data_IF_682214912607
#
_entry.id   IF_682214912607
#
_cell.length_a   1.000
_cell.length_b   1.000
_cell.length_c   1.000
_cell.angle_alpha   90.00
_cell.angle_beta   90.00
_cell.angle_gamma   90.00
#
_symmetry.space_group_name_H-M   'P 1'
#
loop_
_entity.id
_entity.type
_entity.pdbx_description
1 polymer ?
#
# COMPACT_ATOMS: atom_id res chain seq x y z
N UNK A 1 -29.39 3.71 46.32
CA UNK A 1 -30.17 2.71 45.98
C UNK A 1 -30.59 2.20 44.18
N UNK A 2 -29.92 1.24 44.31
CA UNK A 2 -29.70 1.19 42.49
C UNK A 2 -30.70 0.77 41.69
N UNK A 3 -31.01 1.53 40.20
CA UNK A 3 -32.20 1.40 39.41
C UNK A 3 -31.23 1.34 38.09
N UNK A 4 -30.41 0.19 38.00
CA UNK A 4 -29.59 -0.15 36.51
C UNK A 4 -30.95 -0.30 36.00
N UNK A 5 -31.33 0.34 35.20
CA UNK A 5 -32.59 0.12 33.81
C UNK A 5 -31.41 -0.56 32.48
N UNK A 6 -30.93 -1.95 32.44
CA UNK A 6 -30.62 -2.32 31.33
C UNK A 6 -31.02 -1.94 29.82
N UNK A 7 -29.99 -1.10 29.15
CA UNK A 7 -29.59 -0.81 28.11
C UNK A 7 -29.59 -2.20 27.40
N UNK A 8 -30.30 -2.54 26.69
CA UNK A 8 -29.90 -3.96 25.51
C UNK A 8 -29.43 -3.31 24.96
N UNK A 9 -28.43 -3.34 23.99
CA UNK A 9 -27.46 -3.24 23.25
C UNK A 9 -27.57 -4.00 21.76
N UNK A 10 -29.17 -3.59 21.12
CA UNK A 10 -29.76 -4.32 20.19
C UNK A 10 -28.28 -4.06 18.76
N UNK A 11 -27.86 -4.62 18.16
CA UNK A 11 -26.95 -5.11 17.63
C UNK A 11 -27.64 -4.90 15.97
N UNK A 12 -26.91 -4.16 15.17
CA UNK A 12 -28.07 -3.57 13.94
C UNK A 12 -28.12 -4.81 13.24
N UNK A 13 -28.99 -5.60 12.96
CA UNK A 13 -29.31 -6.25 11.67
C UNK A 13 -28.32 -6.02 10.21
N UNK A 14 -27.16 -6.34 10.09
CA UNK A 14 -26.84 -6.19 8.55
C UNK A 14 -27.69 -7.14 7.11
N UNK A 15 -28.07 -6.54 7.01
CA UNK A 15 -28.61 -6.69 5.86
C UNK A 15 -27.72 -7.07 4.44
N UNK A 16 -28.23 -8.24 3.85
CA UNK A 16 -27.80 -9.20 2.89
C UNK A 16 -27.64 -8.26 1.69
N UNK A 17 -26.31 -7.73 1.72
CA UNK A 17 -25.63 -6.70 0.05
C UNK A 17 -25.09 -7.77 -0.19
N UNK A 18 -24.80 -8.65 -0.78
CA UNK A 18 -23.47 -9.32 -1.00
C UNK A 18 -23.26 -9.02 -2.62
N UNK A 19 -22.38 -8.09 -2.51
CA UNK A 19 -21.24 -8.02 -3.25
C UNK A 19 -19.91 -7.12 -2.71
N UNK A 20 -19.54 -7.51 -1.28
CA UNK A 20 -18.31 -7.07 -0.43
C UNK A 20 -17.61 -8.43 -0.22
N UNK A 21 -16.24 -8.10 0.00
CA UNK A 21 -15.18 -9.23 0.37
C UNK A 21 -15.45 -9.66 2.16
N UNK A 22 -16.15 -10.57 2.79
CA UNK A 22 -16.38 -11.22 4.15
C UNK A 22 -15.17 -11.43 4.30
N UNK A 23 -14.12 -10.54 4.40
CA UNK A 23 -12.48 -11.77 5.39
C UNK A 23 -12.88 -12.05 6.46
N UNK A 24 -14.30 -12.36 7.16
CA UNK A 24 -14.35 -13.69 8.20
C UNK A 24 -15.03 -15.00 7.84
N UNK A 25 -15.66 -15.26 6.70
CA UNK A 25 -15.99 -16.18 6.09
C UNK A 25 -15.05 -16.79 5.32
N UNK A 26 -14.36 -15.81 4.83
CA UNK A 26 -13.35 -16.05 3.81
C UNK A 26 -12.36 -16.59 4.69
N UNK A 27 -11.75 -16.07 5.96
CA UNK A 27 -10.66 -16.80 6.43
C UNK A 27 -11.27 -18.04 7.26
N UNK A 28 -12.53 -18.32 7.47
CA UNK A 28 -12.71 -19.54 8.21
C UNK A 28 -13.05 -20.57 6.96
N UNK A 29 -13.65 -20.09 5.53
CA UNK A 29 -13.98 -20.85 4.44
C UNK A 29 -12.29 -21.70 4.07
N UNK A 30 -11.16 -20.78 4.44
CA UNK A 30 -9.72 -21.11 4.20
C UNK A 30 -9.15 -21.81 4.76
N UNK A 31 -9.18 -21.49 6.12
CA UNK A 31 -8.74 -22.56 7.10
C UNK A 31 -9.64 -23.68 7.60
N UNK A 32 -10.49 -24.22 7.22
CA UNK A 32 -11.06 -25.40 7.02
C UNK A 32 -11.24 -26.15 5.44
N UNK A 33 -10.53 -25.00 4.10
CA UNK A 33 -9.95 -25.90 3.35
C UNK A 33 -8.60 -26.83 3.46
N UNK A 34 -7.97 -25.93 4.13
CA UNK A 34 -6.29 -26.26 4.87
C UNK A 34 -6.32 -27.39 6.04
N UNK A 35 -7.18 -27.65 6.17
CA UNK A 35 -7.80 -28.66 7.30
C UNK A 35 -8.18 -29.62 6.69
N UNK A 36 -9.16 -29.58 5.33
CA UNK A 36 -9.24 -30.84 4.65
C UNK A 36 -8.21 -31.08 4.06
N UNK A 37 -7.69 -30.23 3.51
CA UNK A 37 -6.40 -31.05 2.38
C UNK A 37 -5.41 -31.66 3.33
N UNK A 38 -5.01 -31.46 4.59
CA UNK A 38 -4.27 -32.17 6.03
C UNK A 38 -4.86 -33.62 5.89
N UNK A 39 -6.17 -33.42 6.21
CA UNK A 39 -7.08 -34.75 6.19
C UNK A 39 -6.91 -35.67 5.57
N UNK A 40 -6.69 -35.18 4.19
CA UNK A 40 -6.77 -35.61 2.88
C UNK A 40 -5.03 -36.06 2.32
N UNK A 41 -4.81 -35.39 2.42
CA UNK A 41 -3.23 -35.55 1.43
C UNK A 41 -2.07 -36.24 2.82
N UNK A 42 -2.40 -35.98 3.94
CA UNK A 42 -1.26 -37.06 4.72
C UNK A 42 -2.13 -37.27 6.04
N UNK A 43 -3.34 -38.60 5.10
CA UNK A 43 -4.00 -39.03 6.31
C UNK A 43 -3.56 -40.00 6.72
N UNK A 44 -3.71 -39.72 8.54
CA UNK A 44 -2.95 -40.97 9.10
C UNK A 44 -4.38 -41.79 9.50
N UNK A 45 -4.32 -42.71 9.62
CA UNK A 45 -5.29 -44.04 10.01
C UNK A 45 -5.85 -44.34 11.16
N UNK A 46 -4.95 -44.01 12.74
CA UNK A 46 -5.62 -43.81 13.85
C UNK A 46 -6.18 -42.55 13.85
N UNK A 47 -7.34 -42.57 14.43
CA UNK A 47 -8.90 -41.50 14.37
C UNK A 47 -8.21 -40.76 16.07
N UNK A 48 -7.59 -41.33 16.66
CA UNK A 48 -6.91 -40.60 17.70
C UNK A 48 -5.74 -39.45 17.43
N UNK A 49 -4.65 -40.07 16.34
CA UNK A 49 -3.47 -39.25 15.74
C UNK A 49 -4.20 -38.38 14.89
N UNK A 50 -5.06 -38.71 14.33
CA UNK A 50 -5.90 -37.62 13.35
C UNK A 50 -6.75 -36.50 14.15
N UNK A 51 -7.33 -36.98 15.03
CA UNK A 51 -7.96 -35.86 16.46
C UNK A 51 -6.70 -34.93 16.60
N UNK A 52 -5.73 -35.10 17.00
CA UNK A 52 -4.90 -34.82 18.37
C UNK A 52 -4.00 -33.39 17.06
N UNK A 53 -3.94 -34.24 15.80
CA UNK A 53 -3.22 -33.44 14.90
C UNK A 53 -3.98 -32.12 14.52
N UNK A 54 -5.11 -32.74 14.55
CA UNK A 54 -6.22 -31.56 14.15
C UNK A 54 -6.28 -30.87 15.12
N UNK A 55 -6.37 -30.93 16.25
CA UNK A 55 -6.21 -29.81 17.47
C UNK A 55 -5.57 -28.77 17.64
N UNK A 56 -4.12 -29.55 17.34
CA UNK A 56 -2.71 -28.93 17.46
C UNK A 56 -2.48 -27.82 15.85
N UNK A 57 -3.05 -28.41 15.15
CA UNK A 57 -2.84 -27.32 14.00
C UNK A 57 -4.16 -25.93 14.00
N UNK A 58 -6.12 -26.23 14.42
CA UNK A 58 -6.36 -26.05 14.33
C UNK A 58 -6.70 -24.89 15.45
N UNK A 59 -5.40 -24.23 16.25
CA UNK A 59 -5.46 -23.26 16.78
C UNK A 59 -4.66 -22.05 16.52
N UNK A 60 -4.94 -21.07 16.65
CA UNK A 60 -3.96 -19.70 16.70
C UNK A 60 -2.68 -19.90 16.30
N UNK A 61 -1.50 -19.22 15.58
CA UNK A 61 -0.26 -19.81 15.56
C UNK A 61 0.33 -21.67 15.48
N UNK A 62 -1.20 -22.29 14.92
CA UNK A 62 -0.65 -23.66 14.71
C UNK A 62 -0.23 -23.53 13.02
N UNK A 63 -1.51 -23.39 12.36
CA UNK A 63 -1.81 -23.98 10.81
C UNK A 63 -1.60 -22.28 10.27
N UNK A 64 -2.48 -21.64 11.29
CA UNK A 64 -2.70 -19.92 11.12
C UNK A 64 -2.83 -19.45 11.94
N UNK A 65 -2.97 -17.83 11.67
CA UNK A 65 -3.20 -16.56 12.56
C UNK A 65 -4.67 -16.18 12.38
N UNK A 66 -4.68 -15.61 13.26
CA UNK A 66 -6.35 -14.75 13.70
C UNK A 66 -6.22 -13.57 12.18
N UNK A 67 -7.36 -13.46 11.70
CA UNK A 67 -7.31 -12.25 10.97
C UNK A 67 -7.08 -11.06 11.68
N UNK A 68 -5.85 -9.97 11.33
CA UNK A 68 -5.68 -8.96 12.16
C UNK A 68 -6.63 -8.13 11.63
N UNK A 69 -7.30 -6.95 11.57
CA UNK A 69 -8.02 -5.92 10.70
C UNK A 69 -7.47 -4.78 11.83
N UNK A 70 -7.15 -3.72 11.25
CA UNK A 70 -6.93 -2.36 11.36
C UNK A 70 -7.40 -1.64 10.28
N UNK A 71 -8.34 -0.54 10.79
CA UNK A 71 -8.59 0.73 10.47
C UNK A 71 -7.46 1.61 10.47
N UNK A 72 -6.91 1.67 8.81
CA UNK A 72 -6.40 2.56 8.36
C UNK A 72 -7.10 3.86 8.26
N UNK A 73 -6.17 5.00 8.54
CA UNK A 73 -7.03 6.52 8.26
C UNK A 73 -6.44 7.20 7.38
N UNK A 74 -7.60 7.72 6.24
CA UNK A 74 -6.84 7.98 5.51
C UNK A 74 -5.77 9.72 5.93
N UNK A 75 -4.89 10.14 4.84
CA UNK A 75 -4.13 11.00 5.14
C UNK A 75 -4.75 12.06 4.73
N UNK A 76 -4.83 13.11 5.06
CA UNK A 76 -5.07 14.47 5.17
C UNK A 76 -4.83 15.41 3.75
N UNK A 77 -5.51 15.15 2.83
CA UNK A 77 -5.16 15.63 1.83
C UNK A 77 -5.16 17.50 1.70
N UNK A 78 -4.57 18.25 0.72
CA UNK A 78 -3.92 19.90 0.83
C UNK A 78 -5.42 20.61 0.80
N UNK A 79 -6.42 20.12 -0.13
CA UNK A 79 -7.48 20.50 -0.17
C UNK A 79 -7.40 21.52 -1.37
N UNK A 80 -6.00 20.84 -2.38
CA UNK A 80 -5.57 22.13 -3.72
C UNK A 80 -5.29 21.38 -4.38
N UNK A 81 -5.52 21.33 -5.72
CA UNK A 81 -5.06 20.94 -7.03
C UNK A 81 -3.56 20.73 -6.96
N UNK A 82 -2.82 19.81 -7.64
CA UNK A 82 -1.45 19.38 -7.46
C UNK A 82 -0.44 20.47 -8.12
N UNK A 83 -1.21 21.06 -9.48
CA UNK A 83 -0.44 22.44 -9.43
C UNK A 83 -0.25 23.75 -8.79
N UNK A 84 -1.61 24.19 -7.71
CA UNK A 84 -1.42 24.70 -6.50
C UNK A 84 -0.64 24.58 -5.81
N UNK A 85 -0.24 23.61 -5.70
CA UNK A 85 0.82 22.85 -4.74
C UNK A 85 2.15 23.07 -5.15
N UNK A 86 1.87 23.07 -6.45
CA UNK A 86 3.66 22.80 -7.29
C UNK A 86 4.19 24.24 -7.30
N UNK A 87 2.90 24.97 -7.73
CA UNK A 87 3.37 26.65 -7.35
C UNK A 87 3.60 27.46 -6.15
N UNK A 88 3.07 26.64 -4.64
CA UNK A 88 3.25 27.25 -3.50
C UNK A 88 4.74 26.84 -3.06
N UNK A 89 4.73 25.39 -3.95
CA UNK A 89 6.41 24.90 -3.44
C UNK A 89 7.69 25.55 -4.07
N UNK A 90 7.35 26.35 -4.91
CA UNK A 90 8.38 27.17 -6.47
C UNK A 90 8.90 25.86 -6.79
N UNK A 91 7.94 24.87 -7.09
CA UNK A 91 9.02 23.55 -8.06
C UNK A 91 8.98 24.00 -9.82
N UNK A 92 8.77 23.23 -10.23
CA UNK A 92 8.80 22.95 -11.95
C UNK A 92 7.28 23.02 -12.56
N UNK A 93 7.28 24.28 -13.47
CA UNK A 93 5.78 24.04 -13.51
C UNK A 93 5.05 23.01 -14.26
N UNK A 94 6.19 22.83 -15.57
CA UNK A 94 5.90 21.48 -15.69
C UNK A 94 5.55 20.01 -14.56
N UNK A 95 5.48 20.17 -13.61
CA UNK A 95 5.80 19.44 -12.98
C UNK A 95 4.14 18.33 -12.51
N UNK A 96 3.50 19.23 -12.32
CA UNK A 96 2.07 18.55 -11.98
C UNK A 96 1.34 17.79 -13.65
N UNK A 97 1.92 18.72 -14.45
CA UNK A 97 1.32 17.96 -15.87
C UNK A 97 2.13 16.51 -16.08
N UNK A 98 3.66 16.45 -15.52
CA UNK A 98 4.41 15.39 -15.65
C UNK A 98 3.93 14.26 -14.40
N UNK A 99 3.63 14.45 -13.61
CA UNK A 99 3.18 13.60 -12.31
C UNK A 99 1.83 12.79 -12.81
N UNK A 100 1.16 13.59 -13.36
CA UNK A 100 -0.20 13.54 -14.10
C UNK A 100 -0.47 12.38 -15.18
N UNK A 101 1.15 12.14 -15.77
CA UNK A 101 1.15 10.96 -16.99
C UNK A 101 1.25 9.67 -16.28
N UNK A 102 0.89 9.54 -14.88
CA UNK A 102 1.01 8.18 -14.08
C UNK A 102 1.86 7.70 -13.74
N UNK A 103 2.83 8.13 -13.70
CA UNK A 103 4.45 7.43 -13.68
C UNK A 103 4.45 7.68 -11.70
N UNK A 104 4.00 8.37 -11.27
CA UNK A 104 4.41 8.95 -9.49
C UNK A 104 2.66 8.16 -8.52
N UNK A 105 1.65 7.64 -9.27
CA UNK A 105 0.62 7.49 -8.80
C UNK A 105 0.09 8.33 -8.09
N UNK A 106 0.15 9.84 -8.43
CA UNK A 106 -0.23 11.08 -7.44
C UNK A 106 -1.75 11.12 -7.79
N UNK A 107 -2.61 11.42 -6.58
CA UNK A 107 -3.64 11.97 -6.81
C UNK A 107 -3.80 13.35 -7.19
N UNK A 108 -5.41 13.63 -7.51
CA UNK A 108 -5.62 14.42 -8.24
C UNK A 108 -5.22 15.96 -7.00
N UNK A 109 -5.32 15.89 -5.98
CA UNK A 109 -4.35 16.08 -4.41
C UNK A 109 -3.24 15.90 -4.00
N UNK A 110 -2.35 16.25 -2.63
CA UNK A 110 -1.48 15.72 -2.74
C UNK A 110 -1.86 15.73 -1.36
N UNK A 111 -1.22 14.59 -0.62
CA UNK A 111 -1.08 14.52 1.46
C UNK A 111 -0.58 15.91 1.29
N UNK A 112 -0.98 16.13 2.89
CA UNK A 112 0.23 17.60 3.59
C UNK A 112 1.33 17.07 3.81
N UNK A 113 1.80 16.33 4.00
CA UNK A 113 2.75 15.66 4.19
C UNK A 113 3.44 15.69 2.85
N UNK A 114 3.04 15.45 1.68
CA UNK A 114 3.83 15.30 0.52
C UNK A 114 4.21 16.79 0.08
N UNK A 115 3.12 17.33 -0.01
CA UNK A 115 3.27 19.09 -0.11
C UNK A 115 4.25 19.13 0.71
N UNK A 116 4.07 19.67 2.13
CA UNK A 116 5.39 19.74 3.33
C UNK A 116 6.88 19.96 2.64
N UNK A 117 6.98 18.38 2.53
CA UNK A 117 8.08 17.64 1.85
C UNK A 117 8.59 18.42 0.53
N UNK A 118 7.63 18.48 -0.44
CA UNK A 118 8.30 19.08 -1.67
C UNK A 118 8.72 20.35 -1.69
N UNK A 119 7.96 21.67 -0.46
CA UNK A 119 7.89 22.89 0.16
C UNK A 119 9.44 22.86 0.21
N UNK A 120 9.65 22.19 1.26
CA UNK A 120 10.30 21.91 2.17
C UNK A 120 12.27 21.57 1.53
N UNK A 121 12.05 20.47 0.62
CA UNK A 121 12.76 19.78 -0.29
C UNK A 121 13.94 20.88 -0.98
N UNK A 122 12.59 21.51 -1.82
CA UNK A 122 13.03 23.16 -2.72
C UNK A 122 13.70 24.39 -2.08
N UNK A 123 14.05 24.17 -0.85
CA UNK A 123 14.74 24.98 -0.56
C UNK A 123 16.09 24.90 -0.46
N UNK A 124 16.99 25.59 -1.07
CA UNK A 124 18.55 25.16 -0.86
C UNK A 124 19.23 24.67 0.70
N UNK A 125 19.84 23.41 0.54
CA UNK A 125 20.43 23.54 1.77
C UNK A 125 19.52 22.63 3.22
N UNK A 126 18.56 22.34 2.72
CA UNK A 126 17.48 21.78 3.88
C UNK A 126 17.71 20.38 3.00
N UNK A 127 17.50 19.37 4.18
CA UNK A 127 17.53 18.02 4.36
C UNK A 127 15.99 17.46 4.77
N UNK A 128 15.33 16.74 4.26
CA UNK A 128 13.11 16.16 4.43
C UNK A 128 13.52 14.93 5.13
N UNK A 129 12.71 14.71 6.58
CA UNK A 129 12.84 13.29 6.69
C UNK A 129 11.11 13.38 7.00
N UNK A 130 10.59 12.52 6.12
CA UNK A 130 9.11 11.86 6.18
C UNK A 130 8.99 10.80 6.74
N UNK A 131 8.76 10.65 7.99
CA UNK A 131 7.74 10.01 8.75
C UNK A 131 6.89 9.26 8.94
N UNK A 132 6.04 8.11 7.61
CA UNK A 132 4.45 8.45 7.48
C UNK A 132 4.86 6.54 7.42
N UNK A 133 3.41 5.72 7.55
CA UNK A 133 3.55 4.60 7.74
C UNK A 133 3.56 3.77 5.91
N UNK A 134 2.99 2.51 5.70
CA UNK A 134 3.32 1.94 4.86
C UNK A 134 2.07 2.18 3.75
N UNK A 135 2.49 2.53 2.52
CA UNK A 135 1.38 3.25 2.11
C UNK A 135 0.90 4.69 1.98
N UNK A 136 1.52 5.39 2.89
CA UNK A 136 1.21 6.83 3.48
C UNK A 136 1.27 7.62 1.74
N UNK A 137 1.67 7.59 0.88
CA UNK A 137 2.67 8.18 0.08
C UNK A 137 4.09 8.54 -0.02
N UNK A 138 4.88 8.23 0.80
CA UNK A 138 6.36 8.29 0.87
C UNK A 138 7.40 8.60 -0.41
N UNK A 139 6.50 7.69 -1.23
CA UNK A 139 7.46 7.65 -2.75
C UNK A 139 7.51 9.00 -3.80
N UNK A 140 6.11 9.49 -3.16
CA UNK A 140 5.83 10.85 -4.00
C UNK A 140 6.34 12.10 -3.31
N UNK A 141 6.34 12.01 -2.33
CA UNK A 141 7.00 12.64 -1.12
C UNK A 141 8.59 12.94 -1.43
N UNK A 142 9.02 12.01 -1.88
CA UNK A 142 10.46 11.59 -1.88
C UNK A 142 11.11 12.40 -3.64
N UNK A 143 10.12 11.70 -4.24
CA UNK A 143 10.40 11.94 -5.81
C UNK A 143 9.85 13.07 -6.53
N UNK A 144 8.74 13.69 -5.95
CA UNK A 144 8.42 14.97 -6.53
C UNK A 144 9.37 16.18 -6.49
N UNK A 145 10.12 16.20 -5.78
CA UNK A 145 11.18 17.34 -5.50
C UNK A 145 12.18 17.31 -6.05
N UNK A 146 12.90 15.89 -6.33
CA UNK A 146 13.67 15.24 -7.26
C UNK A 146 13.41 15.55 -8.72
N UNK A 147 12.26 15.52 -9.10
CA UNK A 147 11.73 15.28 -10.54
C UNK A 147 11.72 17.00 -10.35
N UNK A 148 11.29 17.63 -10.02
CA UNK A 148 10.90 19.12 -10.08
C UNK A 148 12.70 19.71 -10.25
N UNK A 149 13.49 19.19 -9.24
CA UNK A 149 14.92 19.51 -9.52
C UNK A 149 14.75 19.32 -11.35
N UNK A 150 15.21 18.19 -11.37
CA UNK A 150 15.44 17.15 -12.74
C UNK A 150 14.76 18.32 -13.84
N UNK A 151 13.15 18.42 -13.80
CA UNK A 151 12.71 18.89 -14.90
C UNK A 151 13.31 20.84 -15.15
N UNK A 152 13.66 21.29 -14.03
CA UNK A 152 14.28 22.38 -13.70
C UNK A 152 15.65 22.61 -14.52
N UNK A 153 16.72 21.45 -13.89
CA UNK A 153 17.86 21.22 -15.23
C UNK A 153 18.05 21.15 -16.06
N UNK A 154 16.83 20.33 -16.79
CA UNK A 154 16.62 20.12 -18.07
C UNK A 154 16.22 21.34 -19.13
N UNK A 155 16.07 22.17 -18.70
CA UNK A 155 15.74 23.48 -19.51
C UNK A 155 17.04 24.37 -19.96
N UNK A 156 18.55 23.77 -19.20
CA UNK A 156 19.27 24.75 -19.55
C UNK A 156 20.49 23.13 -19.54
N UNK A 157 19.77 22.33 -19.90
CA UNK A 157 20.86 21.00 -20.31
C UNK A 157 22.11 21.24 -21.85
N UNK A 158 23.24 21.69 -21.64
CA UNK A 158 24.22 21.26 -22.82
C UNK A 158 24.38 20.05 -23.05
N UNK A 159 24.39 19.09 -22.58
CA UNK A 159 24.80 17.79 -22.83
C UNK A 159 24.52 16.89 -23.56
N UNK A 160 25.22 16.16 -24.66
CA UNK A 160 24.69 14.92 -25.52
C UNK A 160 23.59 13.93 -25.35
N UNK A 161 23.18 14.15 -25.81
CA UNK A 161 21.81 12.84 -25.20
C UNK A 161 23.12 11.49 -25.23
N UNK A 162 22.80 10.89 -24.00
CA UNK A 162 22.93 9.45 -24.16
C UNK A 162 23.21 8.21 -24.91
N UNK A 163 24.00 7.73 -25.11
CA UNK A 163 23.66 6.52 -26.28
C UNK A 163 22.55 5.59 -25.71
N UNK A 164 21.16 5.77 -26.17
CA UNK A 164 20.17 5.05 -25.94
C UNK A 164 20.66 3.38 -26.00
N UNK A 165 20.91 2.66 -24.75
CA UNK A 165 21.25 1.26 -25.06
C UNK A 165 20.08 0.46 -24.47
N UNK A 166 19.39 -0.19 -25.66
CA UNK A 166 17.95 -0.77 -25.80
C UNK A 166 18.52 -2.02 -25.21
N UNK A 167 18.62 -2.55 -23.95
CA UNK A 167 19.46 -3.69 -23.42
C UNK A 167 18.25 -4.86 -23.23
N UNK A 168 16.83 -4.64 -23.47
CA UNK A 168 15.78 -4.96 -23.44
C UNK A 168 16.13 -6.35 -25.35
N UNK A 169 16.63 -5.20 -26.16
CA UNK A 169 16.57 -5.83 -27.61
C UNK A 169 18.07 -6.76 -27.62
N UNK A 170 18.91 -6.98 -26.16
CA UNK A 170 19.98 -8.19 -26.17
C UNK A 170 19.46 -9.15 -26.62
N UNK A 171 19.51 -9.85 -27.78
CA UNK A 171 19.38 -11.21 -27.53
C UNK A 171 20.34 -11.45 -27.44
N UNK A 172 20.56 -12.26 -26.03
CA UNK A 172 21.01 -13.08 -25.19
C UNK A 172 21.71 -14.09 -26.59
N UNK A 173 22.97 -14.30 -26.59
CA UNK A 173 22.91 -15.33 -27.34
C UNK A 173 23.43 -16.38 -25.81
N UNK A 174 22.34 -17.26 -26.25
CA UNK A 174 22.19 -18.71 -25.77
C UNK A 174 23.33 -19.17 -25.95
N UNK A 175 24.72 -18.67 -24.83
CA UNK A 175 25.71 -19.38 -24.53
C UNK A 175 25.02 -20.51 -23.25
N UNK A 176 24.43 -21.70 -23.23
CA UNK A 176 24.84 -22.49 -21.80
C UNK A 176 25.08 -23.63 -22.94
N UNK A 177 26.41 -23.58 -22.52
CA UNK A 177 27.37 -25.17 -22.06
C UNK A 177 26.74 -25.71 -21.15
#
# INVERSE_FOLDING_TARGET
MDRREDREVVAPEIGDSMSGLDVTRTFEALRDAYLRYYDTAFRIRDPRLRAERRALLNVPGGMYAEPYVEVRPEYATTGRSLSESVTRASGAEELADFAEVGLLGVGPELYTHQERALVSALIPGRNVVVTAGTGSGKTEAFLLPIISDLLKESRSWEGTPGKAERWWQRRRACIWL
#
